data_IF_564860007918
#
_entry.id   IF_564860007918
#
_cell.length_a   1.000
_cell.length_b   1.000
_cell.length_c   1.000
_cell.angle_alpha   90.00
_cell.angle_beta   90.00
_cell.angle_gamma   90.00
#
_symmetry.space_group_name_H-M   'P 1'
#
loop_
_entity.id
_entity.type
_entity.pdbx_description
1 polymer ?
#
# COMPACT_ATOMS: atom_id res chain seq x y z
N UNK A 1 18.44 -13.10 -13.68
CA UNK A 1 18.76 -13.19 -12.15
C UNK A 1 18.83 -11.75 -11.64
N UNK A 2 19.96 -10.81 -11.37
CA UNK A 2 20.31 -9.90 -11.11
C UNK A 2 19.15 -8.57 -11.36
N UNK A 3 18.69 -8.53 -12.58
CA UNK A 3 17.66 -7.36 -12.76
C UNK A 3 16.51 -8.18 -12.35
N UNK A 4 15.66 -9.33 -12.35
CA UNK A 4 14.81 -9.72 -11.99
C UNK A 4 14.59 -9.40 -10.25
N UNK A 5 15.34 -9.56 -9.34
CA UNK A 5 15.43 -9.59 -8.01
C UNK A 5 15.82 -8.50 -7.40
N UNK A 6 17.04 -7.34 -8.26
CA UNK A 6 17.12 -6.24 -7.91
C UNK A 6 17.45 -5.25 -8.39
N UNK A 7 16.56 -5.42 -9.36
CA UNK A 7 16.47 -4.23 -10.67
C UNK A 7 18.06 -3.12 -10.88
N UNK A 8 18.70 -3.83 -10.97
CA UNK A 8 20.19 -3.96 -11.11
C UNK A 8 20.78 -4.64 -12.16
N UNK A 9 21.90 -3.95 -12.74
CA UNK A 9 22.71 -5.19 -13.83
C UNK A 9 23.94 -5.43 -12.58
N UNK A 10 24.49 -6.79 -12.88
CA UNK A 10 25.77 -7.18 -12.17
C UNK A 10 26.66 -6.24 -12.84
N UNK A 11 27.98 -6.00 -11.36
CA UNK A 11 29.03 -5.91 -11.71
C UNK A 11 30.04 -6.98 -12.89
N UNK A 12 31.11 -6.51 -13.25
CA UNK A 12 31.65 -7.46 -13.98
C UNK A 12 32.44 -8.75 -13.46
N UNK A 13 32.58 -8.30 -12.09
CA UNK A 13 33.44 -9.42 -10.71
C UNK A 13 32.37 -9.86 -10.86
N UNK A 14 31.34 -9.50 -10.25
CA UNK A 14 30.28 -10.69 -10.28
C UNK A 14 29.90 -11.92 -11.27
N UNK A 15 29.89 -11.14 -12.48
CA UNK A 15 29.76 -11.91 -13.78
C UNK A 15 30.44 -12.88 -14.16
N UNK A 16 31.91 -12.39 -13.90
CA UNK A 16 33.22 -13.67 -13.76
C UNK A 16 33.42 -14.58 -12.78
N UNK A 17 32.64 -14.19 -11.59
CA UNK A 17 32.58 -14.98 -10.51
C UNK A 17 31.92 -16.16 -11.00
N UNK A 18 30.21 -15.91 -10.87
CA UNK A 18 29.39 -16.58 -11.70
C UNK A 18 29.90 -17.43 -12.58
N UNK A 19 30.66 -17.15 -13.69
CA UNK A 19 30.74 -18.14 -14.63
C UNK A 19 31.85 -19.16 -14.53
N UNK A 20 32.54 -18.34 -13.59
CA UNK A 20 34.09 -19.79 -12.98
C UNK A 20 33.28 -20.83 -12.21
N UNK A 21 32.48 -20.11 -11.29
CA UNK A 21 32.13 -20.89 -10.68
C UNK A 21 31.39 -22.26 -11.31
N UNK A 22 32.09 -23.51 -10.85
CA UNK A 22 31.41 -24.63 -11.20
C UNK A 22 30.35 -25.99 -10.10
N UNK A 23 30.24 -24.74 -8.60
CA UNK A 23 29.32 -25.38 -8.14
C UNK A 23 27.92 -26.18 -8.78
N UNK A 24 27.52 -26.92 -8.88
CA UNK A 24 26.01 -27.58 -8.88
C UNK A 24 24.95 -26.88 -8.61
N UNK A 25 24.56 -26.02 -7.60
CA UNK A 25 24.06 -25.44 -6.81
C UNK A 25 23.51 -23.68 -6.99
N UNK A 26 25.42 -23.23 -7.94
CA UNK A 26 25.71 -22.27 -7.97
C UNK A 26 24.13 -20.64 -8.02
N UNK A 27 23.19 -21.38 -8.96
CA UNK A 27 22.12 -20.29 -8.85
C UNK A 27 21.39 -20.24 -7.89
N UNK A 28 20.96 -21.00 -7.42
CA UNK A 28 20.28 -20.80 -5.76
C UNK A 28 20.82 -20.21 -4.65
N UNK A 29 22.57 -20.18 -5.01
CA UNK A 29 23.17 -19.45 -3.71
C UNK A 29 23.42 -17.91 -4.21
N UNK A 30 23.13 -17.72 -5.59
CA UNK A 30 23.06 -16.87 -6.29
C UNK A 30 21.86 -16.05 -5.85
N UNK A 31 20.73 -16.73 -5.86
CA UNK A 31 19.32 -15.58 -5.72
C UNK A 31 19.29 -15.53 -4.01
N UNK A 32 19.76 -16.71 -3.28
CA UNK A 32 19.62 -16.47 -1.86
C UNK A 32 20.40 -15.02 -1.26
N UNK A 33 22.04 -15.31 -1.94
CA UNK A 33 22.47 -14.02 -1.85
C UNK A 33 22.28 -12.49 -2.38
N UNK A 34 21.24 -12.33 -3.26
CA UNK A 34 20.40 -11.22 -4.16
C UNK A 34 19.15 -10.76 -3.29
N UNK A 35 18.73 -12.06 -2.85
CA UNK A 35 17.35 -11.66 -2.07
C UNK A 35 17.71 -10.88 -0.46
N UNK A 36 19.34 -11.11 0.16
CA UNK A 36 19.35 -10.43 1.04
C UNK A 36 19.95 -8.84 1.15
N UNK A 37 20.05 -8.45 -0.51
CA UNK A 37 20.66 -7.31 -0.59
C UNK A 37 19.61 -6.22 -0.26
N UNK A 38 20.08 -5.05 -0.40
CA UNK A 38 19.37 -3.96 -0.23
C UNK A 38 18.28 -3.56 -1.22
N UNK A 39 19.13 -3.87 -2.15
CA UNK A 39 18.59 -3.29 -3.85
C UNK A 39 17.62 -4.31 -3.78
N UNK A 40 17.45 -5.47 -3.58
CA UNK A 40 16.03 -6.10 -3.48
C UNK A 40 14.98 -5.28 -2.51
N UNK A 41 15.32 -5.02 -1.23
CA UNK A 41 14.86 -4.10 -0.47
C UNK A 41 14.14 -2.86 -1.84
N UNK A 42 15.04 -1.93 -2.04
CA UNK A 42 14.34 -0.88 -2.56
C UNK A 42 13.83 -0.93 -3.74
N UNK A 43 14.20 -2.07 -4.44
CA UNK A 43 13.16 -2.68 -5.81
C UNK A 43 11.45 -3.03 -4.94
N UNK A 44 11.61 -3.72 -4.10
CA UNK A 44 10.13 -3.65 -3.73
C UNK A 44 9.61 -2.76 -2.90
N UNK A 45 10.31 -1.66 -2.22
CA UNK A 45 9.40 -0.69 -1.60
C UNK A 45 8.96 0.13 -2.59
N UNK A 46 9.86 0.14 -3.80
CA UNK A 46 9.64 1.41 -4.92
C UNK A 46 8.29 0.93 -5.29
N UNK A 47 8.10 -0.63 -5.45
CA UNK A 47 7.07 -1.40 -6.40
C UNK A 47 5.72 -0.51 -5.41
N UNK A 48 6.04 -1.22 -4.20
CA UNK A 48 4.51 -1.26 -2.80
C UNK A 48 4.23 0.19 -2.73
N UNK A 49 5.64 0.70 -2.99
CA UNK A 49 5.09 2.49 -3.03
C UNK A 49 3.98 3.24 -3.82
N UNK A 50 4.31 2.46 -4.82
CA UNK A 50 3.02 3.11 -6.14
C UNK A 50 1.77 2.46 -5.55
N UNK A 51 1.78 1.03 -5.38
CA UNK A 51 0.39 0.22 -5.01
C UNK A 51 -0.17 0.87 -3.65
N UNK A 52 0.56 1.35 -3.15
CA UNK A 52 0.29 1.84 -1.42
C UNK A 52 0.31 3.86 -1.22
N UNK A 53 0.55 3.86 -2.63
CA UNK A 53 0.28 5.33 -2.74
C UNK A 53 0.87 6.75 -2.02
N UNK A 54 2.09 5.85 -1.72
CA UNK A 54 3.26 6.60 -1.04
C UNK A 54 3.38 8.02 -1.49
N UNK A 55 3.28 9.00 -1.83
CA UNK A 55 3.44 10.31 -2.25
C UNK A 55 2.90 11.15 -1.50
N UNK A 56 4.05 12.64 -1.50
CA UNK A 56 3.70 14.14 -1.46
C UNK A 56 2.95 14.59 -2.41
N UNK A 57 2.01 15.92 -1.72
CA UNK A 57 1.11 16.23 -2.95
C UNK A 57 1.98 17.88 -2.74
N UNK A 58 1.83 18.31 -3.72
CA UNK A 58 2.53 20.26 -3.61
C UNK A 58 1.44 21.08 -3.42
N UNK A 59 0.09 20.74 -3.81
CA UNK A 59 -0.69 21.86 -4.52
C UNK A 59 -2.53 21.46 -3.90
N UNK A 60 -2.63 20.56 -2.83
CA UNK A 60 -3.71 20.20 -2.04
C UNK A 60 -3.79 20.30 -0.42
N UNK A 61 -4.45 21.14 0.05
CA UNK A 61 -4.48 21.07 1.74
C UNK A 61 -4.63 19.94 1.99
N UNK A 62 -5.13 19.19 1.27
CA UNK A 62 -5.02 17.31 1.64
C UNK A 62 -4.23 16.91 1.66
N UNK A 63 -3.26 16.43 0.81
CA UNK A 63 -2.00 15.76 0.70
C UNK A 63 -1.23 16.06 1.34
N UNK A 64 -0.68 14.56 1.75
CA UNK A 64 0.50 14.58 2.99
C UNK A 64 1.75 15.18 2.51
N UNK A 65 2.22 15.82 3.80
CA UNK A 65 3.30 16.73 4.16
C UNK A 65 4.73 15.97 3.33
N UNK A 66 5.53 16.07 2.71
CA UNK A 66 6.72 15.36 2.77
C UNK A 66 7.65 14.54 4.04
N UNK A 67 7.36 15.12 4.87
CA UNK A 67 7.70 14.36 6.18
C UNK A 67 6.95 13.15 6.21
N UNK A 68 5.62 13.41 6.22
CA UNK A 68 4.63 12.40 6.41
C UNK A 68 4.79 10.84 5.48
N UNK A 69 5.30 11.77 4.06
CA UNK A 69 5.12 10.22 3.39
C UNK A 69 6.84 10.01 3.15
N UNK A 70 7.45 10.34 3.78
CA UNK A 70 9.00 9.76 4.37
C UNK A 70 8.88 9.15 5.20
N UNK A 71 8.06 9.39 6.17
CA UNK A 71 7.60 8.38 7.36
C UNK A 71 6.99 6.87 6.97
N UNK A 72 6.13 7.65 6.15
CA UNK A 72 5.15 6.33 5.24
C UNK A 72 6.24 4.99 4.85
N UNK A 73 6.74 5.77 3.60
CA UNK A 73 8.09 5.26 3.16
C UNK A 73 8.70 4.24 4.19
N UNK A 74 9.35 4.91 4.75
CA UNK A 74 10.44 4.57 5.97
C UNK A 74 9.76 3.17 6.67
N UNK A 75 8.84 3.26 6.87
CA UNK A 75 8.27 2.39 7.72
C UNK A 75 7.56 0.84 6.89
N UNK A 76 7.00 1.73 5.34
CA UNK A 76 7.02 -0.03 4.73
C UNK A 76 8.29 -0.93 4.15
N UNK A 77 9.34 0.30 4.13
CA UNK A 77 10.63 0.09 3.76
C UNK A 77 11.10 -1.26 5.11
N UNK A 78 10.98 -0.39 6.43
CA UNK A 78 11.27 -1.60 7.48
C UNK A 78 10.53 -2.59 7.21
N UNK A 79 8.98 -2.97 6.95
CA UNK A 79 8.34 -3.98 7.11
C UNK A 79 9.28 -5.02 5.84
N UNK A 80 9.06 -4.08 4.68
CA UNK A 80 9.64 -5.20 3.39
C UNK A 80 11.33 -5.54 3.97
N UNK A 81 12.91 -5.03 4.46
CA UNK A 81 13.07 -5.31 5.17
C UNK A 81 13.28 -6.70 5.91
N UNK A 82 12.65 -6.10 6.42
CA UNK A 82 12.03 -7.79 7.58
C UNK A 82 11.77 -8.78 7.01
N UNK A 83 11.20 -8.91 5.64
CA UNK A 83 10.25 -9.92 5.05
C UNK A 83 8.97 -10.13 5.91
N UNK A 84 8.69 -8.96 6.36
CA UNK A 84 7.00 -9.25 7.06
C UNK A 84 5.89 -9.38 6.30
N UNK A 85 5.31 -11.11 6.59
CA UNK A 85 4.12 -11.61 5.56
C UNK A 85 3.20 -10.68 5.43
N UNK A 86 2.88 -10.65 4.25
CA UNK A 86 2.09 -9.38 3.53
C UNK A 86 0.45 -9.29 3.93
N UNK A 87 0.57 -9.75 4.92
CA UNK A 87 -1.18 -10.51 5.44
C UNK A 87 -1.13 -9.05 7.07
N UNK A 88 -0.16 -9.06 7.41
CA UNK A 88 0.46 -8.48 8.62
C UNK A 88 0.63 -6.93 8.31
N UNK A 89 1.25 -7.31 7.37
CA UNK A 89 1.52 -5.30 6.71
C UNK A 89 0.49 -4.99 6.26
N UNK A 90 -0.72 -5.44 5.53
CA UNK A 90 -1.97 -4.86 5.24
C UNK A 90 -2.79 -4.91 6.63
N UNK A 91 -2.50 -6.00 7.47
CA UNK A 91 -3.95 -5.57 9.00
C UNK A 91 -2.76 -4.54 9.52
N UNK A 92 -1.76 -4.17 9.82
CA UNK A 92 -1.05 -2.89 10.43
C UNK A 92 -1.84 -1.65 9.65
N UNK A 93 -1.51 -1.72 8.08
CA UNK A 93 -2.12 -0.71 7.14
C UNK A 93 -3.36 -0.21 7.21
N UNK A 94 -4.30 -0.77 7.09
CA UNK A 94 -5.36 -1.17 7.32
C UNK A 94 -6.72 -0.56 8.67
N UNK A 95 -5.53 -1.16 9.43
CA UNK A 95 -6.54 -0.65 11.42
C UNK A 95 -5.33 -0.05 11.34
N UNK A 96 -4.86 0.95 10.31
CA UNK A 96 -4.11 2.13 11.73
C UNK A 96 -5.26 3.12 11.74
N UNK A 97 -4.83 3.86 12.74
CA UNK A 97 -5.40 4.90 13.65
C UNK A 97 -4.32 6.00 14.15
N UNK A 98 -4.51 7.27 14.57
CA UNK A 98 -3.61 7.74 15.33
C UNK A 98 -3.08 8.86 14.26
N UNK A 99 -1.67 9.75 14.73
CA UNK A 99 -1.07 10.92 14.06
C UNK A 99 -0.56 10.37 12.68
N UNK A 100 -0.93 10.94 11.89
CA UNK A 100 0.12 11.02 10.65
C UNK A 100 1.50 10.82 10.70
N UNK A 101 2.14 11.45 11.60
CA UNK A 101 4.20 11.28 12.43
C UNK A 101 4.21 10.29 13.26
N UNK A 102 3.08 10.18 14.51
CA UNK A 102 3.69 9.08 15.39
C UNK A 102 3.36 7.84 15.36
N UNK A 103 1.89 7.63 13.90
CA UNK A 103 1.90 5.95 13.56
C UNK A 103 1.90 6.18 11.91
N UNK A 104 3.20 5.95 11.36
CA UNK A 104 2.95 6.09 9.66
C UNK A 104 2.16 5.43 8.58
N UNK A 105 1.61 4.06 9.35
CA UNK A 105 0.98 3.99 8.65
C UNK A 105 -0.65 4.28 7.56
N UNK A 106 -0.49 5.16 8.88
CA UNK A 106 -2.29 6.11 8.56
C UNK A 106 -2.36 7.09 7.69
N UNK A 107 -0.84 7.30 7.05
CA UNK A 107 -0.59 8.43 5.62
C UNK A 107 -1.66 7.19 4.76
N UNK A 108 -1.73 6.18 4.68
CA UNK A 108 -2.51 5.47 3.30
C UNK A 108 -3.67 6.58 3.61
N UNK A 109 -4.69 6.41 4.45
CA UNK A 109 -5.96 6.76 4.52
C UNK A 109 -5.64 8.59 4.30
N UNK A 110 -4.92 9.13 4.40
CA UNK A 110 -4.00 11.23 4.20
C UNK A 110 -3.94 10.92 2.71
N UNK A 111 -3.59 9.95 2.32
CA UNK A 111 -3.26 10.10 0.88
C UNK A 111 -4.34 10.26 -0.26
N UNK A 112 -5.44 9.20 0.25
CA UNK A 112 -7.08 9.33 -0.67
C UNK A 112 -7.70 9.37 0.68
N UNK A 113 -8.94 10.44 0.54
CA UNK A 113 -9.91 10.91 1.36
C UNK A 113 -11.03 10.59 1.07
N UNK A 114 -10.88 10.09 -0.49
CA UNK A 114 -12.37 9.64 -1.22
C UNK A 114 -13.06 8.35 -0.55
N UNK A 115 -13.80 8.15 0.22
CA UNK A 115 -14.23 6.78 0.95
C UNK A 115 -14.22 5.78 -0.48
N UNK A 116 -14.90 6.32 -1.75
CA UNK A 116 -15.04 5.63 -2.75
C UNK A 116 -13.92 5.24 -3.35
N UNK A 117 -12.55 6.02 -3.33
CA UNK A 117 -11.47 5.76 -4.27
C UNK A 117 -10.95 4.82 -3.18
N UNK A 118 -10.48 5.04 -1.60
CA UNK A 118 -10.32 4.44 -0.89
C UNK A 118 -10.89 2.61 -1.00
N UNK A 119 -12.03 2.56 -0.95
CA UNK A 119 -12.65 1.10 -1.50
C UNK A 119 -12.41 0.47 -2.63
N UNK A 120 -12.28 1.33 -3.80
CA UNK A 120 -11.95 0.63 -5.25
C UNK A 120 -10.66 0.34 -5.15
N UNK A 121 -8.85 0.95 -4.11
CA UNK A 121 -8.19 1.27 -4.49
C UNK A 121 -7.84 -0.26 -2.95
N UNK A 122 -8.40 -0.10 -2.05
CA UNK A 122 -8.34 -1.52 -1.73
C UNK A 122 -8.79 -2.60 -2.24
N UNK A 123 -9.83 -2.78 -3.05
CA UNK A 123 -10.44 -3.91 -3.34
C UNK A 123 -9.54 -4.15 -4.74
N UNK A 124 -8.85 -3.68 -5.23
CA UNK A 124 -8.20 -3.73 -6.46
C UNK A 124 -6.53 -4.20 -6.22
N UNK A 125 -6.11 -3.43 -5.10
CA UNK A 125 -4.65 -3.68 -4.42
C UNK A 125 -4.41 -5.27 -3.82
N UNK A 126 -5.23 -5.29 -2.70
CA UNK A 126 -5.25 -6.80 -1.55
C UNK A 126 -6.46 -7.56 -2.18
N UNK A 127 -7.18 -7.20 -3.09
CA UNK A 127 -8.01 -8.08 -3.41
C UNK A 127 -8.08 -9.07 -5.09
N UNK A 128 -7.42 -8.07 -5.79
CA UNK A 128 -7.19 -8.29 -7.25
C UNK A 128 -8.61 -7.99 -8.02
N UNK A 129 -9.69 -6.99 -7.28
CA UNK A 129 -10.69 -7.21 -8.03
C UNK A 129 -11.06 -5.98 -8.37
N UNK A 130 -11.91 -5.47 -9.82
CA UNK A 130 -12.09 -3.84 -9.87
C UNK A 130 -13.52 -3.98 -9.66
N UNK A 131 -13.89 -3.14 -8.73
CA UNK A 131 -15.56 -3.39 -8.21
C UNK A 131 -16.25 -1.86 -8.60
N UNK A 132 -15.59 -1.04 -9.48
CA UNK A 132 -16.27 0.46 -9.82
C UNK A 132 -17.32 0.03 -10.30
N UNK A 133 -17.78 -1.37 -10.92
CA UNK A 133 -19.19 -1.25 -11.59
C UNK A 133 -20.12 -1.73 -10.61
N UNK A 134 -19.98 -2.06 -9.74
CA UNK A 134 -20.84 -2.65 -8.58
C UNK A 134 -21.35 -1.35 -7.79
N UNK A 135 -20.78 -0.28 -8.41
CA UNK A 135 -21.08 0.90 -7.50
C UNK A 135 -22.33 1.62 -8.13
N UNK A 136 -22.91 1.24 -9.72
CA UNK A 136 -24.11 1.91 -10.22
C UNK A 136 -25.33 0.89 -10.50
N UNK A 137 -24.72 -0.67 -10.39
CA UNK A 137 -25.41 -1.94 -10.73
C UNK A 137 -24.41 -2.82 -10.67
N UNK A 138 -25.46 -4.34 -10.29
CA UNK A 138 -24.49 -5.58 -10.42
C UNK A 138 -23.40 -5.76 -11.04
N UNK A 139 -22.57 -6.35 -10.85
CA UNK A 139 -21.77 -6.19 -11.61
C UNK A 139 -21.31 -7.41 -12.99
N UNK A 140 -21.24 -6.61 -14.29
CA UNK A 140 -21.97 -7.20 -15.36
C UNK A 140 -21.69 -8.82 -15.60
N UNK A 141 -20.14 -8.93 -15.38
CA UNK A 141 -19.18 -9.91 -15.50
C UNK A 141 -18.79 -11.11 -13.97
N UNK A 142 -18.97 -10.52 -12.84
CA UNK A 142 -18.65 -10.97 -11.71
C UNK A 142 -19.78 -10.74 -10.94
N UNK A 143 -19.64 -11.51 -9.18
CA UNK A 143 -20.60 -12.02 -8.52
C UNK A 143 -20.89 -10.71 -7.72
N UNK A 144 -20.05 -9.28 -7.68
CA UNK A 144 -19.91 -8.40 -6.76
C UNK A 144 -22.00 -7.80 -7.50
N UNK A 145 -22.66 -7.29 -6.31
CA UNK A 145 -23.48 -6.56 -5.96
C UNK A 145 -23.75 -5.52 -5.63
N UNK A 146 -24.29 -4.46 -6.17
CA UNK A 146 -24.63 -3.24 -5.35
C UNK A 146 -24.77 -3.39 -3.91
N UNK A 147 -25.36 -3.99 -3.33
CA UNK A 147 -25.43 -4.01 -2.20
C UNK A 147 -24.00 -4.22 -1.45
N UNK A 148 -23.05 -5.57 -2.08
CA UNK A 148 -21.81 -5.53 -1.56
C UNK A 148 -20.77 -4.55 -1.94
N UNK A 149 -21.03 -3.83 -3.19
CA UNK A 149 -20.09 -2.69 -2.67
C UNK A 149 -20.31 -1.56 -2.08
N UNK A 150 -21.68 -1.02 -1.81
CA UNK A 150 -21.58 -0.20 -0.61
C UNK A 150 -21.86 -0.81 1.04
N UNK A 151 -21.60 -2.64 1.34
CA UNK A 151 -21.17 -2.67 2.53
C UNK A 151 -19.61 -2.71 2.78
N UNK A 152 -19.08 -3.19 1.72
CA UNK A 152 -17.67 -2.64 2.11
C UNK A 152 -17.18 -1.26 1.69
N UNK A 153 -17.83 -0.41 1.16
CA UNK A 153 -18.18 0.78 0.80
C UNK A 153 -18.06 1.80 2.52
N UNK A 154 -18.90 0.86 3.43
CA UNK A 154 -19.14 1.19 4.62
C UNK A 154 -18.01 1.36 6.09
N UNK A 155 -17.16 0.07 5.55
CA UNK A 155 -16.07 0.32 6.57
C UNK A 155 -14.92 1.67 6.28
N UNK A 156 -14.97 2.00 5.38
CA UNK A 156 -14.56 3.20 4.91
C UNK A 156 -14.96 5.06 5.23
N UNK A 157 -16.47 4.70 4.99
CA UNK A 157 -17.06 5.83 5.43
C UNK A 157 -16.72 6.62 6.93
N UNK A 158 -16.15 5.64 7.74
CA UNK A 158 -16.57 5.80 9.15
C UNK A 158 -14.56 6.41 9.82
N UNK A 159 -13.65 6.70 8.39
CA UNK A 159 -12.47 6.79 8.68
C UNK A 159 -12.78 8.85 8.96
N UNK A 160 -12.37 9.34 10.11
CA UNK A 160 -12.75 10.34 10.73
C UNK A 160 -11.06 11.06 10.12
N UNK A 161 -11.21 12.43 10.16
CA UNK A 161 -9.69 13.42 10.37
C UNK A 161 -9.87 14.37 11.17
N UNK A 162 -9.07 14.41 11.84
CA UNK A 162 -9.10 15.95 12.99
C UNK A 162 -7.30 16.35 12.74
N UNK A 163 -7.45 17.61 12.39
CA UNK A 163 -6.45 18.57 12.31
C UNK A 163 -5.80 18.86 13.73
N UNK A 164 -4.56 18.64 14.02
CA UNK A 164 -3.68 19.18 15.42
C UNK A 164 -3.21 20.39 15.24
N UNK A 165 -2.72 21.23 16.91
CA UNK A 165 -1.94 22.03 16.29
C UNK A 165 -1.08 22.02 15.52
N UNK A 166 -0.27 21.22 14.97
CA UNK A 166 0.66 20.85 14.43
C UNK A 166 0.23 21.05 13.08
N UNK A 167 0.45 22.08 12.11
CA UNK A 167 -0.15 21.69 10.86
C UNK A 167 -0.28 20.59 9.83
N UNK A 168 1.27 20.23 10.01
CA UNK A 168 1.78 19.06 9.76
C UNK A 168 1.37 17.51 9.63
N UNK A 169 0.48 17.43 11.25
CA UNK A 169 0.08 16.34 11.37
C UNK A 169 -1.53 16.13 11.54
N UNK A 170 -1.99 15.22 11.22
CA UNK A 170 -3.72 14.97 10.90
C UNK A 170 -4.07 13.82 12.09
N UNK A 171 -4.55 13.81 13.27
CA UNK A 171 -5.08 12.21 13.45
C UNK A 171 -6.11 11.81 12.16
N UNK A 172 -5.95 10.71 12.46
CA UNK A 172 -7.03 9.34 11.67
C UNK A 172 -7.62 8.57 12.66
N UNK A 173 -9.03 8.58 12.43
CA UNK A 173 -9.60 7.92 13.97
C UNK A 173 -11.29 7.57 13.62
N UNK A 174 -11.21 6.23 14.10
CA UNK A 174 -12.96 5.62 13.78
C UNK A 174 -13.84 7.02 13.70
N UNK A 175 -14.61 7.33 13.31
CA UNK A 175 -15.43 8.76 13.47
C UNK A 175 -16.94 7.87 13.95
N UNK A 176 -17.40 6.91 14.04
CA UNK A 176 -18.28 6.13 14.19
C UNK A 176 -19.22 6.72 13.33
N UNK A 177 -19.27 7.01 12.28
CA UNK A 177 -20.23 7.84 10.93
C UNK A 177 -21.05 6.76 11.18
N UNK A 178 -22.11 6.94 10.14
CA UNK A 178 -23.33 5.89 9.55
C UNK A 178 -22.77 5.28 8.03
N UNK A 179 -23.55 4.46 7.93
CA UNK A 179 -22.84 3.29 6.99
C UNK A 179 -23.39 4.27 5.30
N UNK A 180 -22.40 3.47 4.20
CA UNK A 180 -22.66 4.10 2.60
C UNK A 180 -23.96 3.84 2.65
N UNK A 181 -24.81 4.83 2.52
CA UNK A 181 -26.41 4.63 1.72
C UNK A 181 -26.69 4.13 0.69
N UNK A 182 -27.11 3.21 0.79
CA UNK A 182 -27.48 2.37 -0.73
C UNK A 182 -28.52 3.44 -1.84
N UNK A 183 -28.23 3.71 -2.78
CA UNK A 183 -28.64 4.52 -3.74
C UNK A 183 -29.92 4.01 -3.86
N UNK A 184 -30.57 2.85 -4.20
CA UNK A 184 -31.77 2.58 -4.14
C UNK A 184 -32.58 2.19 -3.32
N UNK A 185 -31.82 1.46 -1.98
CA UNK A 185 -32.88 1.29 -1.06
C UNK A 185 -33.13 2.34 -0.10
N UNK A 186 -32.04 3.20 0.18
CA UNK A 186 -31.84 4.20 0.93
C UNK A 186 -31.44 3.98 2.26
N UNK A 187 -30.93 2.41 2.73
CA UNK A 187 -30.75 1.96 3.31
C UNK A 187 -29.49 1.62 4.32
#
# INVERSE_FOLDING_TARGET
MFIDVTGIMPKPAEVTAFMTDKSPNKREALIDTLLQRKEFTELWVMKWSELLQVRSGVNNNTAPFYKNALLYYNWLQEKIAKNQPINEIVVDLLSASGGTVSNPPVNYYQTEIDPIKVTENVAQVFMGMRIQCAQCHNHPFDRWTLNDYYGFKSFFMQIGRKQTDDPQEVIIYNSKGGDATHPVTSA
#
